data_IF_242283610295
#
_entry.id   IF_242283610295
#
_cell.length_a   1.000
_cell.length_b   1.000
_cell.length_c   1.000
_cell.angle_alpha   90.00
_cell.angle_beta   90.00
_cell.angle_gamma   90.00
#
_symmetry.space_group_name_H-M   'P 1'
#
loop_
_entity.id
_entity.type
_entity.pdbx_description
1 polymer ?
#
# COMPACT_ATOMS: atom_id res chain seq x y z
N UNK A 1 -11.06 -13.22 1.93
CA UNK A 1 -9.41 -13.63 1.70
C UNK A 1 -9.56 -14.72 0.60
N UNK A 2 -9.10 -14.09 -0.60
CA UNK A 2 -8.95 -14.71 -1.63
C UNK A 2 -8.13 -14.15 -2.32
N UNK A 3 -6.31 -14.45 -2.84
CA UNK A 3 -5.69 -14.25 -3.70
C UNK A 3 -5.42 -14.39 -4.81
N UNK A 4 -5.36 -14.22 -6.09
CA UNK A 4 -5.51 -14.58 -7.63
C UNK A 4 -3.76 -14.53 -7.73
N UNK A 5 -3.11 -15.40 -7.85
CA UNK A 5 -1.85 -14.99 -8.48
C UNK A 5 -1.72 -15.44 -9.50
N UNK A 6 -1.65 -14.54 -10.79
CA UNK A 6 -1.48 -14.88 -12.04
C UNK A 6 0.25 -14.60 -11.84
N UNK A 7 1.15 -15.46 -12.29
CA UNK A 7 2.29 -15.78 -12.38
C UNK A 7 3.34 -14.95 -12.89
N UNK A 8 2.93 -13.53 -12.32
CA UNK A 8 4.12 -12.72 -11.98
C UNK A 8 4.21 -11.37 -10.71
N UNK A 9 4.09 -11.83 -9.88
CA UNK A 9 3.71 -11.10 -9.15
C UNK A 9 2.98 -9.79 -8.45
N UNK A 10 2.27 -9.75 -9.49
CA UNK A 10 0.77 -8.99 -9.77
C UNK A 10 -0.36 -9.53 -9.00
N UNK A 11 -0.86 -9.24 -8.03
CA UNK A 11 -2.08 -9.33 -7.47
C UNK A 11 -2.73 -8.12 -7.48
N UNK A 12 -4.25 -8.30 -7.34
CA UNK A 12 -5.72 -7.47 -7.00
C UNK A 12 -5.57 -7.48 -5.50
N UNK A 13 -5.52 -6.26 -4.88
CA UNK A 13 -5.42 -5.73 -3.36
C UNK A 13 -6.98 -5.69 -3.26
N UNK A 14 -7.58 -5.59 -2.38
CA UNK A 14 -8.69 -5.21 -2.24
C UNK A 14 -9.05 -3.75 -2.01
N UNK A 15 -7.80 -3.32 -1.35
CA UNK A 15 -7.65 -1.98 -1.02
C UNK A 15 -7.19 -1.09 -2.08
N UNK A 16 -5.96 -1.74 -2.11
CA UNK A 16 -4.74 -0.98 -3.09
C UNK A 16 -4.48 -1.47 -4.83
N UNK A 17 -5.86 -2.30 -4.65
CA UNK A 17 -5.91 -2.46 -6.21
C UNK A 17 -4.77 -3.22 -6.99
N UNK A 18 -4.60 -3.07 -8.33
CA UNK A 18 -3.17 -3.38 -8.66
C UNK A 18 -2.21 -3.29 -8.26
N UNK A 19 -1.10 -4.18 -7.70
CA UNK A 19 -0.36 -3.92 -6.93
C UNK A 19 0.71 -5.57 -7.06
N UNK A 20 2.28 -4.77 -7.08
CA UNK A 20 3.57 -6.09 -7.72
C UNK A 20 3.70 -6.20 -6.33
N UNK A 21 3.96 -7.41 -5.58
CA UNK A 21 4.68 -7.47 -4.93
C UNK A 21 5.72 -8.06 -5.00
N UNK A 22 7.23 -7.75 -4.09
CA UNK A 22 8.16 -8.26 -3.81
C UNK A 22 8.29 -8.96 -2.68
N UNK A 23 8.30 -10.41 -2.18
CA UNK A 23 8.06 -10.78 -0.63
C UNK A 23 9.88 -10.85 -0.46
N UNK A 24 10.69 -10.98 0.65
CA UNK A 24 11.71 -10.93 0.80
C UNK A 24 11.90 -11.78 1.66
N UNK A 25 10.96 -11.36 2.78
CA UNK A 25 10.61 -12.55 3.94
C UNK A 25 9.52 -12.04 4.61
N UNK A 26 9.35 -13.13 5.63
CA UNK A 26 7.80 -12.92 6.40
C UNK A 26 7.59 -11.62 6.72
N UNK A 27 8.89 -10.99 7.07
CA UNK A 27 9.08 -9.40 7.72
C UNK A 27 9.04 -8.26 6.75
N UNK A 28 9.42 -9.12 5.29
CA UNK A 28 9.61 -7.45 4.42
C UNK A 28 8.96 -7.36 3.10
N UNK A 29 8.16 -7.08 3.09
CA UNK A 29 6.88 -6.96 1.69
C UNK A 29 7.32 -5.78 1.02
N UNK A 30 7.78 -5.75 -0.21
CA UNK A 30 7.81 -4.23 -1.26
C UNK A 30 6.63 -4.55 -2.14
N UNK A 31 5.95 -3.43 -2.58
CA UNK A 31 4.81 -3.35 -3.20
C UNK A 31 4.94 -2.42 -4.12
N UNK A 32 4.87 -2.49 -5.60
CA UNK A 32 4.39 -1.34 -6.43
C UNK A 32 3.12 -1.33 -6.66
N UNK A 33 2.90 0.29 -6.01
CA UNK A 33 1.13 0.15 -6.39
C UNK A 33 0.73 1.15 -7.43
N UNK A 34 -0.13 0.58 -8.44
CA UNK A 34 -0.27 1.19 -9.34
C UNK A 34 -0.65 2.81 -9.56
N UNK A 35 -1.94 2.65 -8.86
CA UNK A 35 -2.67 4.05 -8.67
C UNK A 35 -1.88 4.94 -8.24
N UNK A 36 -0.82 4.99 -7.00
CA UNK A 36 0.40 5.58 -6.31
C UNK A 36 0.90 5.90 -7.41
N UNK A 37 1.71 5.05 -8.40
CA UNK A 37 2.62 5.37 -8.98
C UNK A 37 4.54 5.27 -8.35
N UNK A 38 4.41 4.18 -7.67
CA UNK A 38 5.22 4.49 -6.29
C UNK A 38 5.77 2.75 -5.48
N UNK A 39 6.75 2.67 -5.15
CA UNK A 39 7.32 1.47 -4.46
C UNK A 39 7.07 1.95 -2.62
N UNK A 40 6.26 0.97 -1.87
CA UNK A 40 6.20 0.91 -0.55
C UNK A 40 6.53 -0.41 0.04
N UNK A 41 7.06 0.03 1.18
CA UNK A 41 7.29 -1.12 2.27
C UNK A 41 6.61 -1.30 3.03
N UNK A 42 6.51 -2.77 3.81
CA UNK A 42 5.48 -2.82 5.08
C UNK A 42 6.13 -4.19 5.45
N UNK A 43 5.48 -4.92 6.63
CA UNK A 43 5.11 -5.77 6.60
C UNK A 43 4.04 -6.40 7.32
N UNK A 44 3.71 -7.68 8.17
CA UNK A 44 2.70 -7.93 8.79
C UNK A 44 2.15 -7.83 10.29
N UNK A 45 3.65 -7.10 10.74
CA UNK A 45 3.57 -6.75 12.18
C UNK A 45 3.44 -5.11 12.49
N UNK A 46 3.35 -4.29 10.77
CA UNK A 46 3.63 -2.88 10.87
C UNK A 46 2.31 -2.66 10.13
N UNK A 47 1.59 -3.69 9.27
CA UNK A 47 0.38 -3.03 8.25
C UNK A 47 -0.82 -2.60 8.63
N UNK A 48 -1.32 -1.42 8.81
CA UNK A 48 -1.08 -0.60 8.03
C UNK A 48 -0.24 0.96 7.61
N UNK A 49 0.85 0.81 8.49
CA UNK A 49 2.24 1.42 8.30
C UNK A 49 2.66 1.00 7.08
N UNK A 50 3.10 2.04 6.52
CA UNK A 50 3.50 1.43 5.02
C UNK A 50 4.56 3.01 4.62
N UNK A 51 5.89 2.45 4.64
CA UNK A 51 6.65 3.04 3.72
C UNK A 51 6.94 4.00 2.67
N UNK A 52 7.14 5.05 1.96
CA UNK A 52 6.86 5.35 0.90
C UNK A 52 8.05 5.44 0.76
N UNK A 53 8.83 5.04 -0.18
CA UNK A 53 10.27 4.99 -0.87
C UNK A 53 10.13 6.12 -1.70
N UNK A 54 9.42 6.69 -2.26
CA UNK A 54 9.60 7.76 -3.15
C UNK A 54 9.66 9.23 -2.69
N UNK A 55 9.21 9.62 -1.39
CA UNK A 55 9.45 10.24 -0.31
C UNK A 55 10.08 10.43 1.24
N UNK A 56 10.16 9.05 0.91
CA UNK A 56 11.46 8.32 2.42
C UNK A 56 10.77 8.79 3.39
N UNK A 57 9.39 8.41 3.47
CA UNK A 57 8.60 8.46 4.97
C UNK A 57 7.25 7.63 5.17
N UNK A 58 7.01 7.34 6.25
CA UNK A 58 6.04 6.62 6.63
C UNK A 58 4.82 7.40 6.54
N UNK A 59 4.02 6.82 6.00
CA UNK A 59 2.65 6.80 5.70
C UNK A 59 1.45 5.99 6.66
N UNK A 60 0.17 6.04 7.33
CA UNK A 60 -0.75 5.20 7.54
C UNK A 60 -1.72 5.21 6.55
N UNK A 61 -2.05 4.00 6.27
CA UNK A 61 -3.33 4.16 5.38
C UNK A 61 -4.73 3.50 6.13
N UNK A 62 -5.46 4.36 5.95
CA UNK A 62 -7.10 4.42 6.80
C UNK A 62 -8.08 3.30 6.21
N UNK A 63 -7.58 1.96 6.48
CA UNK A 63 -8.06 0.91 5.95
C UNK A 63 -10.15 1.24 6.26
N UNK A 64 -10.05 1.54 6.67
CA UNK A 64 -11.64 1.89 7.48
C UNK A 64 -12.46 2.54 6.77
N UNK A 65 -11.94 4.01 6.54
CA UNK A 65 -12.69 5.07 5.46
C UNK A 65 -12.07 5.12 4.37
N UNK A 66 -11.26 3.98 3.93
CA UNK A 66 -10.99 4.18 2.80
C UNK A 66 -11.82 2.70 1.54
N UNK A 67 -12.32 3.98 0.64
CA UNK A 67 -12.90 2.49 -0.24
C UNK A 67 -12.10 2.60 -1.88
N UNK A 68 -12.35 1.05 -2.25
CA UNK A 68 -12.20 1.13 -3.49
C UNK A 68 -12.35 1.83 -5.01
N UNK A 69 -13.19 2.84 -4.77
CA UNK A 69 -13.28 3.97 -5.81
C UNK A 69 -11.71 4.68 -5.77
N UNK A 70 -11.88 5.68 -7.14
CA UNK A 70 -10.58 6.41 -7.16
C UNK A 70 -10.76 7.41 -6.58
N UNK A 71 -9.79 8.34 -5.82
CA UNK A 71 -9.75 9.13 -4.91
C UNK A 71 -10.62 9.14 -3.65
N UNK A 72 -10.84 7.64 -3.00
CA UNK A 72 -11.06 7.57 -1.63
C UNK A 72 -10.29 6.60 -0.88
N UNK A 73 -9.18 6.10 -1.51
CA UNK A 73 -8.36 5.89 -0.75
C UNK A 73 -7.52 7.04 0.69
N UNK A 74 -7.52 7.00 1.57
CA UNK A 74 -7.40 7.86 2.91
C UNK A 74 -5.45 7.32 3.76
N UNK A 75 -5.06 8.33 3.39
CA UNK A 75 -3.76 7.82 3.65
C UNK A 75 -3.47 9.00 4.96
N UNK A 76 -2.59 8.82 5.87
CA UNK A 76 -1.95 9.67 6.63
C UNK A 76 -0.60 10.05 6.57
N UNK A 77 -0.23 11.40 6.46
CA UNK A 77 1.09 11.61 5.91
C UNK A 77 1.94 12.36 7.08
N UNK A 78 3.13 11.66 7.91
CA UNK A 78 3.36 11.91 9.02
C UNK A 78 4.18 13.25 8.46
N UNK A 79 4.47 13.58 7.41
CA UNK A 79 5.89 14.65 7.15
C UNK A 79 4.93 15.41 7.23
N UNK A 80 4.24 16.21 6.57
CA UNK A 80 2.85 17.18 6.37
C UNK A 80 1.73 17.13 7.45
N UNK A 81 1.96 15.97 8.76
CA UNK A 81 0.87 15.87 9.75
C UNK A 81 -0.67 15.94 8.87
N UNK A 82 -1.01 15.79 7.35
CA UNK A 82 -1.72 16.15 6.99
C UNK A 82 -2.58 14.78 6.67
N UNK A 83 -3.75 14.30 6.35
CA UNK A 83 -4.92 13.59 5.75
C UNK A 83 -4.51 13.82 4.37
N UNK A 84 -4.38 12.75 3.03
CA UNK A 84 -4.47 12.76 1.86
C UNK A 84 -5.56 11.89 0.97
N UNK A 85 -5.94 11.89 0.06
CA UNK A 85 -7.00 11.09 -0.36
C UNK A 85 -6.19 11.16 -1.72
N UNK A 86 -6.59 9.64 -2.08
CA UNK A 86 -5.52 9.13 -3.61
C UNK A 86 -6.70 8.45 -4.20
#
# INVERSE_FOLDING_TARGET
>A
NYWYISGRNWIFHESLCWSFMVVQSEESVWIWIEFLDGWFWTNQTIYPFIYDYSNSEWIWFNRDDSTREEGNRLFYRYSTSAWENR
#
